data_IF_854376363470
#
_entry.id   IF_854376363470
#
_cell.length_a   1.000
_cell.length_b   1.000
_cell.length_c   1.000
_cell.angle_alpha   90.00
_cell.angle_beta   90.00
_cell.angle_gamma   90.00
#
_symmetry.space_group_name_H-M   'P 1'
#
loop_
_entity.id
_entity.type
_entity.pdbx_description
1 polymer ?
#
# COMPACT_ATOMS: atom_id res chain seq x y z
N UNK A 1 4.23 7.72 -73.59
CA UNK A 1 4.94 6.34 -73.56
C UNK A 1 5.15 6.09 -71.94
N UNK A 2 4.38 4.81 -71.55
CA UNK A 2 3.99 4.26 -70.92
C UNK A 2 5.20 2.71 -69.70
N UNK A 3 5.60 2.97 -69.07
CA UNK A 3 6.65 2.00 -68.69
C UNK A 3 6.02 1.04 -67.63
N UNK A 4 5.46 0.10 -68.32
CA UNK A 4 5.04 -1.08 -67.08
C UNK A 4 6.20 -1.71 -66.67
N UNK A 5 5.82 -1.27 -64.94
CA UNK A 5 6.48 -1.94 -64.09
C UNK A 5 6.75 -3.46 -64.05
N UNK A 6 8.00 -3.94 -64.48
CA UNK A 6 7.89 -5.94 -64.10
C UNK A 6 7.66 -6.41 -62.72
N UNK A 7 7.06 -7.10 -62.41
CA UNK A 7 6.95 -8.38 -61.78
C UNK A 7 7.97 -9.43 -61.23
N UNK A 8 9.44 -8.71 -61.04
CA UNK A 8 10.53 -9.43 -60.59
C UNK A 8 9.59 -10.45 -59.47
N UNK A 9 9.81 -11.26 -59.98
CA UNK A 9 10.01 -13.05 -58.94
C UNK A 9 11.46 -12.28 -57.91
N UNK A 10 11.09 -12.19 -56.74
CA UNK A 10 12.09 -12.56 -55.26
C UNK A 10 12.24 -13.86 -55.38
N UNK A 11 13.58 -14.23 -55.29
CA UNK A 11 14.21 -16.07 -54.75
C UNK A 11 14.16 -16.06 -53.51
N UNK A 12 13.83 -17.02 -52.95
CA UNK A 12 13.44 -17.48 -51.65
C UNK A 12 15.19 -18.31 -51.46
N UNK A 13 15.86 -17.31 -50.33
CA UNK A 13 16.75 -18.04 -49.60
C UNK A 13 16.76 -19.30 -48.61
N UNK A 14 17.05 -20.21 -48.89
CA UNK A 14 17.18 -21.22 -47.65
C UNK A 14 17.97 -20.83 -47.06
N UNK A 15 18.35 -20.71 -45.59
CA UNK A 15 19.24 -21.01 -44.85
C UNK A 15 19.12 -21.67 -43.38
N UNK A 16 20.06 -22.60 -43.78
CA UNK A 16 20.26 -23.50 -42.98
C UNK A 16 21.04 -22.93 -41.90
N UNK A 17 21.42 -23.45 -40.71
CA UNK A 17 21.83 -22.59 -39.69
C UNK A 17 23.49 -23.48 -39.14
N UNK A 18 24.47 -22.03 -39.64
CA UNK A 18 25.86 -22.14 -39.34
C UNK A 18 25.86 -22.20 -37.91
N UNK A 19 26.54 -23.44 -37.13
CA UNK A 19 27.36 -22.67 -35.88
C UNK A 19 28.34 -21.62 -35.60
N UNK A 20 28.33 -20.51 -34.89
CA UNK A 20 29.01 -19.94 -34.78
C UNK A 20 29.12 -20.05 -33.59
N UNK A 21 30.71 -20.54 -34.07
CA UNK A 21 32.14 -20.68 -32.93
C UNK A 21 31.71 -19.49 -31.87
N UNK A 22 32.34 -19.88 -31.16
CA UNK A 22 32.06 -18.89 -29.56
C UNK A 22 34.15 -17.90 -29.52
N UNK A 23 34.41 -17.14 -30.36
CA UNK A 23 35.77 -16.31 -29.65
C UNK A 23 35.34 -15.20 -28.55
N UNK A 24 35.83 -16.04 -27.18
CA UNK A 24 35.20 -15.00 -25.78
C UNK A 24 36.16 -15.90 -24.81
N UNK A 25 37.56 -16.54 -24.54
CA UNK A 25 38.21 -16.87 -24.10
C UNK A 25 38.57 -15.04 -22.99
N UNK A 26 37.67 -14.82 -22.23
CA UNK A 26 37.95 -13.48 -21.37
C UNK A 26 37.05 -14.11 -20.22
N UNK A 27 35.76 -14.47 -19.81
CA UNK A 27 35.05 -14.26 -18.85
C UNK A 27 35.47 -15.46 -17.80
N UNK A 28 36.55 -16.74 -17.97
CA UNK A 28 37.07 -17.13 -16.60
C UNK A 28 37.57 -16.28 -15.36
N UNK A 29 38.31 -15.46 -15.76
CA UNK A 29 39.28 -14.56 -15.04
C UNK A 29 37.98 -13.84 -13.92
N UNK A 30 37.68 -13.11 -14.60
CA UNK A 30 36.40 -12.12 -13.92
C UNK A 30 35.75 -12.82 -13.22
N UNK A 31 35.36 -14.14 -13.39
CA UNK A 31 33.92 -14.80 -12.53
C UNK A 31 34.82 -15.34 -11.35
N UNK A 32 36.62 -15.57 -11.23
CA UNK A 32 37.56 -16.31 -10.35
C UNK A 32 37.32 -14.57 -9.23
N UNK A 33 37.35 -13.54 -9.76
CA UNK A 33 37.61 -12.54 -9.22
C UNK A 33 36.41 -12.01 -8.17
N UNK A 34 35.21 -12.12 -8.42
CA UNK A 34 34.70 -12.15 -8.22
C UNK A 34 33.93 -13.05 -6.82
N UNK A 35 34.46 -13.83 -7.32
CA UNK A 35 34.49 -15.07 -5.82
C UNK A 35 35.23 -14.91 -4.73
N UNK A 36 36.12 -14.59 -5.21
CA UNK A 36 37.05 -14.01 -4.79
C UNK A 36 36.65 -12.65 -3.57
N UNK A 37 35.95 -11.86 -4.24
CA UNK A 37 35.38 -10.99 -3.29
C UNK A 37 34.98 -11.13 -1.84
N UNK A 38 33.92 -11.78 -2.82
CA UNK A 38 33.07 -12.67 -1.93
C UNK A 38 33.28 -13.51 -0.54
N UNK A 39 34.57 -14.25 -0.80
CA UNK A 39 35.10 -14.65 -0.01
C UNK A 39 36.05 -13.50 1.02
N UNK A 40 36.32 -12.89 0.67
CA UNK A 40 37.20 -11.72 1.22
C UNK A 40 36.43 -11.09 2.59
N UNK A 41 35.19 -10.83 1.83
CA UNK A 41 34.07 -10.23 2.72
C UNK A 41 33.10 -11.15 3.28
N UNK A 42 33.05 -12.45 3.22
CA UNK A 42 32.81 -13.47 4.22
C UNK A 42 33.85 -13.52 5.35
N UNK A 43 35.25 -13.59 4.75
CA UNK A 43 35.96 -14.47 5.87
C UNK A 43 36.11 -12.69 6.85
N UNK A 44 35.81 -11.14 6.40
CA UNK A 44 36.02 -10.38 7.55
C UNK A 44 34.59 -10.17 8.34
N UNK A 45 33.86 -10.67 7.67
CA UNK A 45 32.07 -10.93 8.77
C UNK A 45 32.58 -12.27 9.47
N UNK A 46 32.69 -12.78 9.14
CA UNK A 46 32.61 -14.40 9.80
C UNK A 46 34.50 -15.02 10.07
N UNK A 47 34.98 -14.05 11.22
CA UNK A 47 35.60 -14.96 11.75
C UNK A 47 35.57 -16.11 12.05
N UNK A 48 36.73 -16.81 11.16
CA UNK A 48 36.31 -18.46 11.77
C UNK A 48 36.80 -18.74 12.87
N UNK A 49 35.87 -19.76 13.54
CA UNK A 49 35.65 -19.97 14.78
C UNK A 49 37.16 -20.70 15.03
N UNK A 50 38.04 -20.71 16.06
CA UNK A 50 39.29 -21.32 16.07
C UNK A 50 38.91 -22.84 16.21
N UNK A 51 39.41 -23.65 15.31
CA UNK A 51 39.36 -25.02 15.62
C UNK A 51 39.71 -25.82 15.98
N UNK A 52 39.42 -26.03 17.58
CA UNK A 52 39.28 -26.54 18.82
C UNK A 52 39.50 -28.20 17.96
N UNK A 53 40.48 -28.80 17.67
CA UNK A 53 40.81 -30.10 17.23
C UNK A 53 40.00 -31.08 18.27
N UNK A 54 38.60 -31.58 17.22
CA UNK A 54 38.12 -33.39 17.81
C UNK A 54 39.11 -34.09 16.93
N UNK A 55 39.54 -34.59 17.86
CA UNK A 55 40.31 -35.78 17.63
C UNK A 55 38.67 -36.34 17.70
N UNK A 56 38.66 -36.94 16.65
CA UNK A 56 37.80 -38.68 16.83
C UNK A 56 37.90 -39.06 15.62
N UNK A 57 38.40 -40.36 15.18
CA UNK A 57 38.28 -41.41 14.66
C UNK A 57 36.65 -41.75 14.39
N UNK A 58 37.05 -42.74 13.32
CA UNK A 58 35.40 -43.25 13.15
C UNK A 58 34.90 -44.33 13.81
N UNK A 59 33.87 -43.89 14.35
CA UNK A 59 33.17 -45.03 14.22
C UNK A 59 33.15 -46.50 13.92
N UNK A 60 33.73 -47.21 13.74
CA UNK A 60 33.52 -48.85 13.60
C UNK A 60 32.99 -49.97 14.73
N UNK A 61 32.38 -49.92 14.86
CA UNK A 61 31.68 -51.01 16.74
C UNK A 61 32.40 -52.50 15.87
N UNK A 62 33.37 -52.52 16.46
CA UNK A 62 33.39 -54.41 16.71
C UNK A 62 34.78 -54.81 17.47
N UNK A 63 34.48 -54.96 18.80
CA UNK A 63 34.48 -55.84 20.06
C UNK A 63 36.42 -56.16 20.50
N UNK A 64 36.26 -56.58 21.27
CA UNK A 64 37.43 -57.20 22.37
C UNK A 64 38.62 -56.49 22.80
N UNK A 65 38.92 -56.88 24.78
CA UNK A 65 39.33 -57.57 25.33
C UNK A 65 40.61 -56.13 25.50
N UNK A 66 40.59 -56.16 26.76
CA UNK A 66 42.06 -56.06 27.63
C UNK A 66 41.65 -55.63 29.02
N UNK A 67 42.11 -57.01 29.92
CA UNK A 67 41.86 -56.79 31.79
C UNK A 67 42.62 -55.32 32.39
N UNK A 68 41.38 -55.34 33.40
CA UNK A 68 42.23 -55.17 34.93
C UNK A 68 43.32 -53.45 34.79
N UNK A 69 42.56 -52.87 35.88
CA UNK A 69 43.15 -51.61 37.32
C UNK A 69 42.78 -51.35 37.68
N UNK A 70 41.82 -51.77 38.98
CA UNK A 70 42.31 -51.52 40.48
C UNK A 70 41.56 -50.03 40.86
N UNK A 71 40.59 -50.41 41.96
CA UNK A 71 40.45 -50.02 42.63
C UNK A 71 40.63 -48.44 43.28
N UNK A 72 38.74 -47.61 43.03
CA UNK A 72 39.23 -46.12 43.75
C UNK A 72 39.31 -46.85 45.53
N UNK A 73 40.22 -45.81 45.98
CA UNK A 73 40.77 -45.85 47.47
C UNK A 73 39.80 -44.87 47.97
N UNK A 74 39.35 -45.23 49.42
CA UNK A 74 38.43 -44.89 49.87
C UNK A 74 38.31 -43.25 50.82
N UNK A 75 37.31 -42.98 50.58
CA UNK A 75 37.15 -41.56 51.53
C UNK A 75 36.37 -41.57 52.58
N UNK A 76 36.69 -42.43 54.04
CA UNK A 76 36.08 -42.31 55.11
C UNK A 76 36.89 -41.01 55.99
N UNK A 77 36.25 -39.99 55.94
CA UNK A 77 36.04 -39.79 57.55
C UNK A 77 37.45 -39.08 58.17
N UNK A 78 37.62 -37.69 57.85
CA UNK A 78 38.05 -36.66 58.98
C UNK A 78 37.62 -35.68 58.92
N UNK A 79 37.23 -35.13 59.95
CA UNK A 79 36.47 -33.34 60.11
C UNK A 79 38.18 -32.66 60.16
N UNK A 80 38.40 -31.48 59.46
CA UNK A 80 38.52 -30.33 60.52
C UNK A 80 39.02 -29.65 59.47
N UNK A 81 38.21 -27.98 58.95
CA UNK A 81 38.65 -26.47 59.14
C UNK A 81 39.35 -26.26 57.34
N UNK A 82 38.12 -25.57 56.75
CA UNK A 82 37.94 -24.41 56.07
C UNK A 82 39.23 -24.21 54.94
N UNK A 83 38.49 -23.89 53.94
CA UNK A 83 38.79 -22.79 53.25
C UNK A 83 37.43 -22.46 52.59
N UNK A 84 36.74 -21.36 52.42
CA UNK A 84 35.62 -20.78 52.19
C UNK A 84 36.25 -20.11 50.92
N UNK A 85 36.51 -20.31 49.65
CA UNK A 85 36.67 -19.55 48.25
C UNK A 85 35.26 -18.80 48.13
N UNK A 86 35.21 -17.71 48.25
CA UNK A 86 34.22 -16.63 48.10
C UNK A 86 34.71 -16.14 46.64
N UNK A 87 34.48 -16.68 45.27
CA UNK A 87 34.94 -15.76 43.83
C UNK A 87 33.99 -15.03 44.13
N UNK A 88 33.57 -13.56 43.76
CA UNK A 88 33.17 -12.39 42.75
C UNK A 88 33.56 -12.73 41.60
N UNK A 89 33.35 -13.22 40.90
CA UNK A 89 33.33 -13.04 39.19
C UNK A 89 32.41 -11.84 39.41
N UNK A 90 33.21 -10.82 39.00
CA UNK A 90 32.50 -9.38 38.76
C UNK A 90 31.45 -9.21 37.54
N UNK A 91 30.56 -9.88 38.19
CA UNK A 91 29.30 -9.50 37.02
C UNK A 91 28.30 -9.19 37.51
N UNK A 92 28.03 -8.22 38.49
CA UNK A 92 26.57 -7.68 39.03
C UNK A 92 27.28 -6.32 39.75
N UNK A 93 27.98 -5.85 39.80
CA UNK A 93 28.70 -4.54 41.08
C UNK A 93 27.99 -3.26 40.39
N UNK A 94 27.63 -3.44 38.85
CA UNK A 94 26.47 -2.45 38.57
C UNK A 94 25.24 -2.58 39.73
N UNK A 95 25.66 -2.18 40.74
CA UNK A 95 24.39 -1.62 41.77
C UNK A 95 23.73 -0.99 40.85
N UNK A 96 22.53 -1.09 40.26
CA UNK A 96 20.93 -0.53 40.20
C UNK A 96 21.27 1.27 39.98
N UNK A 97 21.39 1.53 39.39
CA UNK A 97 21.27 2.65 38.99
C UNK A 97 19.48 2.86 38.69
N UNK A 98 18.76 2.86 40.06
CA UNK A 98 17.27 2.76 40.48
C UNK A 98 17.19 3.06 38.84
N UNK A 99 15.85 2.72 38.34
CA UNK A 99 15.31 3.44 37.38
C UNK A 99 14.14 5.00 37.61
N UNK A 100 14.22 5.76 36.62
CA UNK A 100 13.78 6.87 37.04
C UNK A 100 12.90 7.36 37.76
N UNK A 101 11.49 6.01 37.81
CA UNK A 101 10.41 6.02 38.52
C UNK A 101 10.72 5.35 39.84
N UNK A 102 11.49 4.01 40.32
CA UNK A 102 11.90 3.76 41.50
C UNK A 102 12.78 5.19 42.04
N UNK A 103 13.42 5.62 41.61
CA UNK A 103 14.19 6.81 42.63
C UNK A 103 13.25 8.07 43.00
N UNK A 104 12.20 8.00 42.03
CA UNK A 104 11.45 8.99 42.57
C UNK A 104 10.33 8.39 43.31
N UNK A 105 9.98 7.28 43.47
CA UNK A 105 8.97 6.58 44.53
C UNK A 105 10.18 6.32 46.05
N UNK A 106 11.23 5.86 45.83
CA UNK A 106 12.18 6.07 47.10
C UNK A 106 12.46 7.71 47.59
N UNK A 107 12.22 8.46 46.19
CA UNK A 107 12.90 10.05 47.08
C UNK A 107 11.54 10.47 47.50
N UNK A 108 10.76 10.26 47.17
CA UNK A 108 8.94 10.64 47.54
C UNK A 108 8.40 10.26 48.73
N UNK A 109 8.04 11.81 49.65
CA UNK A 109 7.86 11.22 51.53
C UNK A 109 6.74 10.13 51.06
N UNK A 110 5.79 9.48 50.43
CA UNK A 110 5.13 8.70 50.16
C UNK A 110 5.47 7.01 50.16
N UNK A 111 4.80 6.56 51.68
CA UNK A 111 5.81 4.78 51.72
C UNK A 111 5.34 4.22 50.60
N UNK A 112 6.08 3.45 49.89
CA UNK A 112 6.13 2.50 49.00
C UNK A 112 4.87 1.56 49.24
N UNK A 113 3.62 1.10 48.23
CA UNK A 113 2.82 0.59 48.86
C UNK A 113 2.96 -1.09 48.13
N UNK A 114 2.85 -2.12 48.89
CA UNK A 114 2.94 -3.43 49.14
C UNK A 114 2.46 -4.18 47.40
N UNK A 115 1.88 -3.24 46.78
CA UNK A 115 1.59 -3.66 45.28
C UNK A 115 2.23 -3.43 44.41
N UNK A 116 3.43 -4.20 43.49
CA UNK A 116 3.90 -3.26 42.34
C UNK A 116 2.60 -3.02 41.32
N UNK A 117 2.59 -1.52 41.57
CA UNK A 117 1.58 -1.56 40.22
C UNK A 117 2.28 -1.51 38.92
N UNK A 118 2.13 -2.57 38.14
CA UNK A 118 2.98 -2.30 36.71
C UNK A 118 2.10 -1.19 36.29
N UNK A 119 2.87 0.12 36.08
CA UNK A 119 1.81 0.90 35.20
C UNK A 119 2.57 0.72 34.15
N UNK A 120 1.24 0.11 32.94
CA UNK A 120 0.31 -0.26 31.99
C UNK A 120 0.85 1.26 31.10
N UNK A 121 1.39 0.96 30.33
CA UNK A 121 2.05 2.70 29.54
C UNK A 121 0.54 2.49 29.00
N UNK A 122 0.20 3.52 29.55
CA UNK A 122 -0.94 4.33 29.08
C UNK A 122 -0.41 5.26 27.54
N UNK A 123 0.01 5.00 26.72
CA UNK A 123 0.20 5.98 25.86
C UNK A 123 -0.77 7.03 25.67
N UNK A 124 -0.49 8.17 25.78
CA UNK A 124 -0.80 9.20 25.38
C UNK A 124 -1.62 9.37 24.24
N UNK A 125 -2.29 8.99 23.58
CA UNK A 125 -3.25 9.10 22.78
C UNK A 125 -4.51 8.68 22.73
N UNK A 126 -5.45 9.62 23.36
CA UNK A 126 -6.61 9.59 23.21
C UNK A 126 -6.95 10.10 21.50
N UNK A 127 -6.69 8.65 20.93
CA UNK A 127 -7.08 8.83 19.54
C UNK A 127 -8.32 7.32 20.11
N UNK A 128 -9.32 7.72 19.65
CA UNK A 128 -10.52 6.13 19.47
C UNK A 128 -9.60 5.52 18.27
N UNK A 129 -8.77 4.32 18.56
CA UNK A 129 -8.26 3.84 17.37
C UNK A 129 -9.73 2.90 16.80
N UNK A 130 -10.46 3.47 16.40
CA UNK A 130 -11.31 2.74 15.57
C UNK A 130 -10.89 1.82 14.77
N UNK A 131 -11.40 1.01 14.96
CA UNK A 131 -10.76 -1.03 14.17
C UNK A 131 -10.86 -0.69 13.13
N UNK A 132 -10.88 0.82 12.09
CA UNK A 132 -10.27 1.22 10.93
C UNK A 132 -8.89 0.84 10.27
N UNK A 133 -8.09 0.92 11.70
CA UNK A 133 -6.57 1.31 11.44
C UNK A 133 -5.91 -0.13 11.36
N UNK A 134 -6.74 -0.90 11.26
CA UNK A 134 -6.24 -2.43 10.76
C UNK A 134 -7.10 -2.41 9.72
N UNK A 135 -7.44 -1.99 9.11
CA UNK A 135 -8.32 -2.54 7.59
C UNK A 135 -7.03 -2.27 7.06
N UNK A 136 -7.13 -3.63 5.53
CA UNK A 136 -6.19 -3.51 4.41
C UNK A 136 -6.45 -2.09 4.08
N UNK A 137 -7.56 -1.66 3.83
CA UNK A 137 -6.81 -0.04 3.41
C UNK A 137 -6.03 1.21 4.35
N UNK A 138 -5.85 0.98 5.24
CA UNK A 138 -5.09 1.41 6.19
C UNK A 138 -3.47 1.62 6.14
N UNK A 139 -3.28 -0.04 5.88
CA UNK A 139 -1.96 -1.01 5.92
C UNK A 139 -1.70 -0.32 3.93
N UNK A 140 -2.54 -0.74 3.14
CA UNK A 140 -2.56 0.44 2.16
C UNK A 140 -1.69 1.58 1.51
N UNK A 141 -2.52 2.01 2.49
CA UNK A 141 -1.75 3.93 2.84
C UNK A 141 -0.24 3.85 3.32
N UNK A 142 -0.18 3.14 4.27
CA UNK A 142 1.14 2.62 4.91
C UNK A 142 2.23 2.77 4.26
N UNK A 143 1.85 1.63 3.24
CA UNK A 143 2.84 1.18 2.87
C UNK A 143 3.22 0.91 0.66
N UNK A 144 4.47 1.84 0.89
CA UNK A 144 4.16 2.80 -0.65
C UNK A 144 4.89 1.12 -1.72
N UNK A 145 5.50 0.65 -0.99
CA UNK A 145 6.31 -0.96 -2.30
C UNK A 145 4.99 -1.56 -2.13
N UNK A 146 4.16 -2.02 -1.16
CA UNK A 146 2.85 -3.04 -1.66
C UNK A 146 2.10 -1.97 -2.77
N UNK A 147 1.76 -0.90 -2.74
CA UNK A 147 1.19 0.14 -3.56
C UNK A 147 2.04 0.00 -5.22
N UNK A 148 2.80 0.34 -4.85
CA UNK A 148 3.85 0.23 -6.40
C UNK A 148 3.77 -1.52 -6.87
N UNK A 149 3.63 -2.17 -6.04
CA UNK A 149 3.85 -3.70 -6.63
C UNK A 149 2.71 -3.61 -7.31
N UNK A 150 0.93 -3.68 -6.77
CA UNK A 150 -0.07 -4.05 -7.36
C UNK A 150 -0.28 -3.49 -8.29
N UNK A 151 0.40 -1.77 -8.61
CA UNK A 151 -0.31 -0.72 -9.54
C UNK A 151 1.00 -1.48 -10.87
N UNK A 152 2.18 -2.05 -10.54
CA UNK A 152 2.64 -2.32 -11.59
C UNK A 152 2.86 -3.28 -11.60
N UNK A 153 2.36 -4.43 -11.31
CA UNK A 153 2.44 -5.88 -11.73
C UNK A 153 1.79 -6.41 -13.08
N UNK A 154 0.78 -6.22 -13.71
CA UNK A 154 1.01 -6.61 -15.19
C UNK A 154 1.99 -6.02 -15.68
N UNK A 155 3.14 -4.68 -15.28
CA UNK A 155 4.21 -4.69 -16.37
C UNK A 155 5.21 -5.87 -16.12
N UNK A 156 5.06 -6.71 -14.50
CA UNK A 156 5.93 -7.29 -14.17
C UNK A 156 5.85 -8.88 -14.92
N UNK A 157 4.32 -9.31 -14.84
CA UNK A 157 3.62 -10.21 -15.60
C UNK A 157 3.84 -10.47 -16.82
N UNK A 158 4.03 -9.36 -17.90
CA UNK A 158 3.93 -9.33 -19.24
C UNK A 158 5.78 -9.90 -19.15
N UNK A 159 6.43 -9.19 -18.45
CA UNK A 159 8.14 -9.59 -18.13
C UNK A 159 8.68 -10.85 -17.73
N UNK A 160 9.27 -11.72 -18.24
CA UNK A 160 10.10 -12.94 -18.57
C UNK A 160 11.18 -13.06 -16.75
N UNK A 161 11.48 -11.59 -16.49
CA UNK A 161 12.03 -11.14 -15.85
C UNK A 161 11.64 -10.20 -14.43
N UNK A 162 11.57 -10.48 -13.12
CA UNK A 162 10.86 -9.90 -12.17
C UNK A 162 11.12 -8.56 -11.99
N UNK A 163 11.87 -8.18 -12.60
CA UNK A 163 12.65 -7.08 -11.84
C UNK A 163 12.30 -5.99 -13.11
N UNK A 164 12.12 -4.72 -12.63
CA UNK A 164 11.80 -3.59 -13.53
C UNK A 164 13.13 -3.28 -13.86
N UNK A 165 13.55 -3.74 -15.09
CA UNK A 165 14.85 -3.24 -15.92
C UNK A 165 14.61 -2.58 -16.99
N UNK A 166 15.31 -2.04 -17.76
CA UNK A 166 15.44 -1.04 -18.98
C UNK A 166 13.87 -0.61 -19.67
N UNK A 167 12.79 -1.11 -20.23
CA UNK A 167 11.41 -0.03 -20.84
C UNK A 167 10.35 -0.09 -19.82
N UNK A 168 10.93 -1.25 -18.75
CA UNK A 168 9.22 -1.62 -17.94
C UNK A 168 9.79 -0.80 -16.65
N UNK A 169 11.41 -0.55 -16.48
CA UNK A 169 11.76 1.08 -15.11
C UNK A 169 11.13 2.18 -15.74
N UNK A 170 10.84 2.16 -17.23
CA UNK A 170 10.72 3.77 -17.30
C UNK A 170 9.06 3.88 -17.01
N UNK A 171 8.43 2.67 -17.44
CA UNK A 171 7.04 2.66 -17.60
C UNK A 171 6.43 2.90 -16.08
N UNK A 172 7.22 2.13 -15.64
CA UNK A 172 7.06 1.95 -14.26
C UNK A 172 6.89 3.58 -13.64
N UNK A 173 8.25 3.89 -13.80
CA UNK A 173 8.64 5.56 -13.19
C UNK A 173 6.96 6.63 -13.83
N UNK A 174 6.99 6.30 -15.08
CA UNK A 174 5.68 6.64 -15.38
C UNK A 174 4.42 6.71 -15.09
N UNK A 175 3.92 5.36 -14.29
CA UNK A 175 2.65 5.01 -13.43
C UNK A 175 3.52 5.74 -12.09
N UNK A 176 4.62 5.82 -11.45
CA UNK A 176 4.80 6.28 -10.23
C UNK A 176 4.31 7.96 -10.02
N UNK A 177 4.54 8.49 -11.33
CA UNK A 177 4.42 10.03 -11.69
C UNK A 177 2.72 10.03 -11.75
N UNK A 178 2.23 9.46 -12.40
CA UNK A 178 0.59 9.46 -12.29
C UNK A 178 -0.16 9.25 -11.03
N UNK A 179 0.15 8.50 -10.39
CA UNK A 179 -0.12 8.54 -9.09
C UNK A 179 0.15 9.63 -8.14
N UNK A 180 1.45 10.40 -8.07
CA UNK A 180 1.97 11.38 -7.80
C UNK A 180 0.68 12.23 -8.54
N UNK A 181 0.01 12.28 -9.25
CA UNK A 181 -0.73 13.53 -9.50
C UNK A 181 -0.46 14.07 -10.82
N UNK A 182 0.45 13.58 -11.86
CA UNK A 182 1.08 13.67 -13.08
C UNK A 182 -0.60 13.20 -14.21
N UNK A 183 -1.12 14.74 -14.70
CA UNK A 183 -2.61 14.30 -15.64
C UNK A 183 -2.51 13.47 -16.53
N UNK A 184 -1.28 13.07 -17.17
CA UNK A 184 -1.20 12.32 -18.35
C UNK A 184 0.41 11.62 -18.24
N UNK A 185 0.13 10.53 -19.02
CA UNK A 185 1.43 9.41 -19.45
C UNK A 185 2.21 10.46 -20.27
N UNK A 186 3.76 9.88 -20.25
CA UNK A 186 5.00 10.93 -20.68
C UNK A 186 4.79 9.60 -21.96
N UNK A 187 4.94 8.69 -21.68
CA UNK A 187 4.67 7.06 -23.29
C UNK A 187 3.40 7.67 -24.12
N UNK A 188 2.47 8.41 -23.39
CA UNK A 188 1.33 8.35 -24.47
C UNK A 188 1.72 9.36 -25.73
N UNK A 189 1.59 9.16 -26.99
CA UNK A 189 1.70 9.60 -28.19
C UNK A 189 0.33 10.52 -28.55
N UNK A 190 0.73 11.85 -28.28
CA UNK A 190 -0.36 13.18 -28.14
C UNK A 190 -0.19 12.87 -30.07
N UNK A 191 0.14 12.95 -31.16
CA UNK A 191 -0.10 13.64 -32.11
C UNK A 191 -0.32 12.46 -33.01
N UNK A 192 -1.28 11.93 -33.18
CA UNK A 192 -1.70 10.66 -34.14
C UNK A 192 -3.12 11.33 -35.01
N UNK A 193 -2.77 10.77 -36.32
CA UNK A 193 -4.16 11.20 -37.32
C UNK A 193 -5.13 10.64 -36.51
N UNK A 194 -6.76 11.08 -37.24
CA UNK A 194 -7.42 11.16 -36.31
C UNK A 194 -8.04 9.55 -36.80
N UNK A 195 -7.84 9.17 -37.69
CA UNK A 195 -8.70 7.82 -38.47
C UNK A 195 -8.17 6.54 -37.77
N UNK A 196 -6.38 6.50 -37.71
CA UNK A 196 -5.37 5.78 -37.02
C UNK A 196 -6.08 5.49 -35.17
N UNK A 197 -5.92 7.10 -34.45
CA UNK A 197 -6.38 7.27 -33.28
C UNK A 197 -7.38 6.76 -32.42
N UNK A 198 -8.56 6.75 -33.70
CA UNK A 198 -10.17 6.10 -33.56
C UNK A 198 -10.21 4.37 -33.60
N UNK A 199 -9.15 4.05 -34.54
CA UNK A 199 -9.39 2.71 -35.39
C UNK A 199 -8.41 1.92 -33.67
N UNK A 200 -7.59 2.82 -33.48
CA UNK A 200 -6.56 1.74 -32.06
C UNK A 200 -7.92 1.68 -30.99
N UNK A 201 -8.26 2.58 -30.96
CA UNK A 201 -9.44 2.59 -29.49
C UNK A 201 -10.35 1.94 -29.73
N UNK A 202 -11.31 1.89 -30.86
CA UNK A 202 -12.21 0.79 -31.36
C UNK A 202 -11.98 -0.80 -31.16
N UNK A 203 -10.63 -0.57 -32.01
CA UNK A 203 -9.99 -2.44 -31.62
C UNK A 203 -9.64 -2.60 -30.23
N UNK A 204 -9.28 -1.48 -29.34
CA UNK A 204 -9.12 -2.06 -28.28
C UNK A 204 -10.04 -2.19 -27.45
N UNK A 205 -11.46 -1.38 -27.64
CA UNK A 205 -12.69 -1.82 -27.00
C UNK A 205 -13.25 -2.83 -27.46
N UNK A 206 -13.30 -3.44 -28.99
CA UNK A 206 -13.28 -4.77 -29.27
C UNK A 206 -12.88 -5.91 -28.62
N UNK A 207 -11.56 -5.56 -28.31
CA UNK A 207 -10.92 -6.82 -27.69
C UNK A 207 -11.22 -7.14 -26.04
N UNK A 208 -11.63 -5.94 -25.47
CA UNK A 208 -11.77 -5.99 -23.87
C UNK A 208 -13.32 -6.46 -24.12
N UNK A 209 -14.45 -6.12 -25.36
CA UNK A 209 -15.74 -6.48 -25.09
C UNK A 209 -15.89 -8.10 -25.28
N UNK A 210 -14.94 -8.57 -26.31
CA UNK A 210 -15.18 -9.91 -26.68
C UNK A 210 -14.14 -11.09 -25.08
N UNK A 211 -13.30 -10.21 -24.77
CA UNK A 211 -12.88 -11.04 -23.23
C UNK A 211 -14.09 -10.95 -22.84
N UNK A 212 -14.76 -10.21 -22.39
CA UNK A 212 -15.66 -9.49 -21.50
C UNK A 212 -16.95 -11.01 -21.69
N UNK A 213 -17.39 -10.53 -22.50
CA UNK A 213 -17.99 -11.52 -23.44
C UNK A 213 -18.09 -13.05 -23.22
N UNK A 214 -16.83 -13.38 -23.37
CA UNK A 214 -16.39 -14.87 -23.47
C UNK A 214 -16.00 -15.51 -22.06
N UNK A 215 -15.61 -14.41 -21.33
CA UNK A 215 -15.64 -14.67 -19.65
C UNK A 215 -16.96 -14.59 -19.15
N UNK A 216 -17.88 -13.88 -19.61
CA UNK A 216 -19.34 -14.16 -19.13
C UNK A 216 -19.98 -15.30 -19.43
N UNK A 217 -19.92 -15.99 -20.78
CA UNK A 217 -20.24 -17.25 -21.18
C UNK A 217 -19.64 -18.31 -20.74
N UNK A 218 -18.60 -18.41 -20.37
CA UNK A 218 -17.50 -19.45 -19.69
C UNK A 218 -17.55 -19.17 -17.99
N UNK A 219 -18.33 -18.41 -17.75
CA UNK A 219 -19.03 -17.88 -16.00
C UNK A 219 -17.65 -17.60 -15.44
N UNK A 220 -16.49 -16.85 -16.15
CA UNK A 220 -14.96 -16.55 -15.22
C UNK A 220 -15.61 -14.97 -14.98
N UNK A 221 -14.84 -14.60 -13.94
CA UNK A 221 -15.42 -13.38 -13.16
C UNK A 221 -14.01 -12.59 -13.58
N UNK A 222 -14.52 -11.35 -14.49
CA UNK A 222 -13.49 -10.69 -14.63
C UNK A 222 -13.57 -9.29 -13.32
N UNK A 223 -12.47 -8.35 -13.70
CA UNK A 223 -12.53 -7.15 -12.51
C UNK A 223 -13.83 -6.40 -13.12
N UNK A 224 -14.01 -5.18 -11.68
CA UNK A 224 -14.98 -4.43 -12.43
C UNK A 224 -14.78 -3.45 -13.27
N UNK A 225 -15.32 -2.88 -14.63
CA UNK A 225 -15.02 -2.16 -15.19
C UNK A 225 -15.09 -0.21 -14.27
N UNK A 226 -14.78 0.21 -14.04
CA UNK A 226 -14.42 1.53 -13.32
C UNK A 226 -15.20 1.88 -15.03
N UNK A 227 -16.44 2.42 -14.30
CA UNK A 227 -17.43 3.25 -15.15
C UNK A 227 -16.27 4.77 -15.50
N UNK A 228 -16.02 4.70 -16.67
CA UNK A 228 -15.07 5.92 -17.28
C UNK A 228 -16.24 6.80 -16.70
N UNK A 229 -16.24 7.83 -15.84
CA UNK A 229 -16.48 9.48 -15.50
C UNK A 229 -16.93 9.51 -16.77
N UNK A 230 -18.31 9.50 -16.88
CA UNK A 230 -18.99 9.97 -18.08
C UNK A 230 -18.47 11.49 -18.13
N UNK A 231 -17.59 11.77 -19.13
CA UNK A 231 -17.25 13.20 -19.02
C UNK A 231 -18.54 14.08 -19.03
N UNK A 232 -19.01 14.83 -17.82
CA UNK A 232 -20.32 15.50 -17.54
C UNK A 232 -20.67 15.96 -19.42
N UNK A 233 -21.47 15.82 -19.05
CA UNK A 233 -21.67 16.56 -20.40
C UNK A 233 -21.79 18.00 -20.15
N UNK A 234 -20.73 18.81 -21.09
CA UNK A 234 -20.26 20.16 -20.12
C UNK A 234 -21.43 20.85 -19.88
N UNK A 235 -22.17 20.63 -20.32
CA UNK A 235 -23.61 21.48 -20.08
C UNK A 235 -24.56 20.74 -18.77
N UNK A 236 -24.38 21.28 -18.40
CA UNK A 236 -25.77 20.92 -17.42
C UNK A 236 -26.81 20.72 -17.97
N UNK A 237 -27.50 19.51 -18.19
CA UNK A 237 -28.84 19.03 -19.78
C UNK A 237 -29.58 20.67 -19.52
N UNK A 238 -29.66 21.08 -21.30
CA UNK A 238 -30.47 22.04 -20.81
C UNK A 238 -31.93 21.98 -20.53
N UNK A 239 -32.17 22.70 -19.81
CA UNK A 239 -33.39 22.52 -19.25
C UNK A 239 -34.60 23.49 -19.97
N UNK A 240 -33.88 23.69 -21.61
CA UNK A 240 -34.75 24.30 -21.92
C UNK A 240 -35.96 25.45 -21.56
N UNK A 241 -36.59 26.26 -22.51
CA UNK A 241 -37.43 27.24 -22.52
C UNK A 241 -38.89 27.12 -21.75
N UNK A 242 -39.42 27.21 -21.10
CA UNK A 242 -40.87 26.69 -20.76
C UNK A 242 -41.44 25.85 -19.29
N UNK A 243 -40.63 26.36 -18.55
CA UNK A 243 -41.28 26.74 -17.12
C UNK A 243 -41.77 27.47 -16.98
N UNK A 244 -42.94 27.85 -16.42
CA UNK A 244 -43.31 28.78 -15.30
C UNK A 244 -42.72 29.37 -14.27
N UNK A 245 -43.01 30.47 -14.70
CA UNK A 245 -41.93 31.76 -12.97
C UNK A 245 -42.91 31.37 -11.81
N UNK A 246 -43.92 31.47 -12.04
CA UNK A 246 -44.67 30.82 -10.60
C UNK A 246 -45.09 29.17 -10.41
N UNK A 247 -44.74 28.42 -8.77
CA UNK A 247 -45.06 27.63 -8.98
C UNK A 247 -44.43 26.90 -9.28
N UNK A 248 -44.40 24.84 -8.71
CA UNK A 248 -43.84 23.90 -9.59
C UNK A 248 -44.11 23.00 -10.53
N UNK A 249 -43.86 23.17 -11.89
CA UNK A 249 -44.26 22.30 -12.56
C UNK A 249 -43.45 21.02 -12.87
N UNK A 250 -44.94 20.25 -12.48
CA UNK A 250 -44.07 18.72 -12.74
C UNK A 250 -45.47 17.27 -13.03
N UNK A 251 -45.14 17.11 -14.03
CA UNK A 251 -46.20 15.88 -14.76
C UNK A 251 -47.32 16.60 -15.37
N UNK A 252 -47.23 17.73 -15.63
CA UNK A 252 -48.57 18.24 -16.59
C UNK A 252 -49.37 18.80 -15.49
N UNK A 253 -48.95 19.03 -14.57
CA UNK A 253 -49.60 19.93 -13.08
C UNK A 253 -49.03 20.85 -12.76
N UNK A 254 -49.32 22.08 -12.47
CA UNK A 254 -48.85 23.40 -12.15
C UNK A 254 -49.39 22.76 -10.54
N UNK A 255 -48.15 22.90 -9.53
CA UNK A 255 -48.57 23.57 -8.11
C UNK A 255 -48.02 24.90 -8.07
N UNK A 256 -49.21 25.35 -7.52
CA UNK A 256 -48.88 27.09 -7.14
C UNK A 256 -49.09 26.60 -5.30
N UNK A 257 -48.35 27.76 -4.77
CA UNK A 257 -48.04 27.60 -3.09
C UNK A 257 -49.39 29.13 -3.23
N UNK A 258 -49.90 28.87 -1.87
CA UNK A 258 -50.96 29.72 -1.25
C UNK A 258 -50.02 31.25 -0.93
N UNK A 259 -49.08 30.95 -1.19
CA UNK A 259 -47.80 32.58 -1.35
C UNK A 259 -48.18 33.19 -2.88
N UNK A 260 -47.88 32.43 -3.96
CA UNK A 260 -48.11 32.36 -5.00
C UNK A 260 -49.19 32.99 -5.61
N UNK A 261 -50.53 32.63 -5.17
CA UNK A 261 -51.89 32.61 -5.34
C UNK A 261 -52.06 34.15 -4.69
N UNK A 262 -51.73 34.73 -3.27
CA UNK A 262 -51.72 35.80 -2.74
C UNK A 262 -50.81 36.78 -3.31
N UNK A 263 -50.02 36.63 -4.34
CA UNK A 263 -49.00 37.77 -4.67
C UNK A 263 -49.57 38.28 -6.24
N UNK A 264 -50.28 36.93 -6.59
CA UNK A 264 -51.07 37.53 -7.75
C UNK A 264 -52.23 38.17 -7.55
N UNK A 265 -53.09 37.60 -6.71
CA UNK A 265 -54.71 37.75 -6.17
C UNK A 265 -54.36 39.19 -5.67
N UNK A 266 -53.53 39.64 -5.04
CA UNK A 266 -52.92 40.75 -4.30
C UNK A 266 -53.94 41.02 -3.35
N UNK A 267 -53.65 42.17 -2.43
CA UNK A 267 -54.34 42.65 -1.06
C UNK A 267 -55.51 42.43 -1.66
N UNK A 268 -56.89 41.68 -1.08
CA UNK A 268 -57.54 41.63 -1.48
C UNK A 268 -58.50 42.84 -1.13
N UNK A 269 -58.71 43.99 -2.36
CA UNK A 269 -59.73 45.22 -2.19
C UNK A 269 -61.39 44.47 -1.88
N UNK A 270 -61.46 44.54 -0.53
CA UNK A 270 -63.25 44.13 -0.02
C UNK A 270 -64.44 45.31 -0.43
N UNK A 271 -64.62 44.73 -2.02
CA UNK A 271 -65.68 45.10 -2.36
C UNK A 271 -67.04 44.94 -1.67
N UNK A 272 -67.21 45.61 -0.41
CA UNK A 272 -68.75 45.83 -0.22
C UNK A 272 -68.94 45.94 0.64
N UNK A 273 -69.13 47.25 1.78
CA UNK A 273 -70.43 47.56 2.66
C UNK A 273 -70.07 46.81 3.80
N UNK A 274 -69.90 48.08 5.31
CA UNK A 274 -70.79 47.91 6.50
C UNK A 274 -70.27 48.75 7.63
N UNK A 275 -70.61 50.17 7.54
CA UNK A 275 -71.16 50.42 8.90
C UNK A 275 -70.08 50.35 10.38
N UNK A 276 -69.48 51.54 10.72
CA UNK A 276 -69.87 51.88 11.82
C UNK A 276 -68.68 51.81 12.79
N UNK A 277 -67.81 52.90 12.74
CA UNK A 277 -66.78 52.74 13.99
C UNK A 277 -66.40 54.29 14.14
N UNK A 278 -67.36 55.46 14.80
CA UNK A 278 -66.67 56.14 15.67
C UNK A 278 -66.40 55.74 16.95
N UNK A 279 -65.38 55.83 17.92
CA UNK A 279 -64.98 56.18 19.18
C UNK A 279 -63.25 55.14 19.65
N UNK A 280 -62.91 55.83 19.97
CA UNK A 280 -61.40 55.38 20.74
C UNK A 280 -60.45 56.01 20.68
N UNK A 281 -60.37 57.62 20.81
CA UNK A 281 -59.05 58.20 21.26
C UNK A 281 -58.57 57.52 22.85
N UNK A 282 -57.28 57.20 22.76
CA UNK A 282 -56.80 57.40 24.39
C UNK A 282 -54.99 56.43 24.60
N UNK A 283 -54.21 57.24 25.00
CA UNK A 283 -53.70 56.67 25.78
C UNK A 283 -52.02 56.10 25.16
N UNK A 284 -51.07 57.10 24.54
CA UNK A 284 -50.06 57.12 24.77
C UNK A 284 -49.35 56.94 26.33
N UNK A 285 -49.36 55.87 26.53
CA UNK A 285 -48.41 56.49 28.40
C UNK A 285 -47.49 55.63 28.19
N UNK A 286 -46.38 56.19 28.63
CA UNK A 286 -45.44 55.82 28.98
C UNK A 286 -44.84 55.68 30.18
N UNK A 287 -43.48 54.65 30.42
CA UNK A 287 -43.47 53.71 32.03
C UNK A 287 -44.15 52.64 32.04
N UNK A 288 -42.92 51.82 33.12
CA UNK A 288 -41.68 51.55 32.97
C UNK A 288 -41.24 50.04 32.79
N UNK A 289 -40.01 49.74 33.41
CA UNK A 289 -38.75 50.03 34.46
C UNK A 289 -37.46 49.40 33.73
#
# INVERSE_FOLDING_TARGET
MATLLGKRKRQVKDSTPTERINDGESSSSSEIDAQEVFRRHFEAQFKPLPVVQKIVEAEESNDEDSETESEWSGISEVEEKSIEVIEHTDAESRMAAMSKEELKIFMSSKPPKSTPSVSVIRDKSGATVDDEDGSESANLKKDLALQRLLAESHLLESASNPTTMGKNRHKATDLRLQALGSKGSIFKQEKMPIAHRKGIISKQNEKESTRRREAKENGIILERAKMKEKRSSEGRKDRGVGNPNVGKFSGGTLKLSKKDINDIEGPRRDSGGGRGGRGGGRGRVKRGR
#
